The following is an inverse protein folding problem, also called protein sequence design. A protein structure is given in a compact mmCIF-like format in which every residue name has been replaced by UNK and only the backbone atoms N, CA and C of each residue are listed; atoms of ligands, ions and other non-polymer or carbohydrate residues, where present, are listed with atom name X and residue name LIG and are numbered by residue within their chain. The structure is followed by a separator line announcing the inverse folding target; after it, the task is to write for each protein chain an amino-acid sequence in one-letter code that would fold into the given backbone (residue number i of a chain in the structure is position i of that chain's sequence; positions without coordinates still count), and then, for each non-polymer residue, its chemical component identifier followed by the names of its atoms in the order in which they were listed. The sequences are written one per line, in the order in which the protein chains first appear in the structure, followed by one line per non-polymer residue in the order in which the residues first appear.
data_IF_191259323279
#
_entry.id   IF_191259323279
#
_cell.length_a   1.000
_cell.length_b   1.000
_cell.length_c   1.000
_cell.angle_alpha   90.00
_cell.angle_beta   90.00
_cell.angle_gamma   90.00
#
_symmetry.space_group_name_H-M   'P 1'
#
loop_
_entity.id
_entity.type
_entity.pdbx_description
1 polymer ?
#
# COMPACT_ATOMS: atom_id res chain seq x y z
N UNK A 1 -31.06 3.17 2.24
CA UNK A 1 -31.77 2.64 0.99
C UNK A 1 -31.61 1.47 0.20
N UNK A 2 -32.20 0.51 -0.39
CA UNK A 2 -31.57 -0.69 -0.79
C UNK A 2 -30.68 -0.31 -2.39
N UNK A 3 -31.82 0.49 -2.74
CA UNK A 3 -31.06 1.13 -3.98
C UNK A 3 -29.69 1.54 -3.98
N UNK A 4 -29.21 2.70 -3.23
CA UNK A 4 -27.40 2.72 -2.87
C UNK A 4 -26.84 1.72 -2.92
N UNK A 5 -27.31 1.00 -1.84
CA UNK A 5 -25.80 -0.27 -2.07
C UNK A 5 -25.72 -0.53 -3.11
N UNK A 6 -27.24 -1.33 -3.62
CA UNK A 6 -27.12 -1.91 -4.61
C UNK A 6 -26.32 -0.88 -6.45
N UNK A 7 -26.68 0.41 -6.20
CA UNK A 7 -25.62 0.93 -7.29
C UNK A 7 -24.19 1.19 -6.91
N UNK A 8 -24.11 1.07 -5.75
CA UNK A 8 -22.42 1.32 -5.48
C UNK A 8 -21.86 0.13 -5.81
N UNK A 9 -22.62 -1.14 -5.28
CA UNK A 9 -21.87 -2.63 -6.16
C UNK A 9 -22.05 -2.52 -7.67
N UNK A 10 -22.83 -1.91 -8.29
CA UNK A 10 -22.53 -1.95 -9.34
C UNK A 10 -21.50 -0.87 -10.31
N UNK A 11 -21.27 0.10 -9.56
CA UNK A 11 -20.64 1.20 -9.60
C UNK A 11 -18.94 0.65 -9.11
N UNK A 12 -18.63 -0.56 -8.46
CA UNK A 12 -17.38 -0.97 -7.81
C UNK A 12 -17.20 -2.49 -8.89
N UNK A 13 -18.02 -2.76 -9.15
CA UNK A 13 -17.95 -3.85 -10.41
C UNK A 13 -17.58 -3.32 -11.76
N UNK A 14 -18.11 -1.88 -11.98
CA UNK A 14 -17.83 -1.37 -13.22
C UNK A 14 -15.94 -1.10 -12.77
N UNK A 15 -15.96 -0.58 -11.61
CA UNK A 15 -14.29 -0.23 -11.73
C UNK A 15 -13.40 -1.58 -11.74
N UNK A 16 -13.60 -2.16 -11.11
CA UNK A 16 -13.02 -3.90 -11.17
C UNK A 16 -12.50 -4.40 -12.64
N UNK A 17 -13.64 -4.10 -13.72
CA UNK A 17 -13.60 -4.66 -15.22
C UNK A 17 -13.22 -3.45 -15.75
N UNK A 18 -12.96 -2.02 -15.64
CA UNK A 18 -12.37 -0.65 -16.41
C UNK A 18 -11.20 -1.06 -16.62
N UNK A 19 -10.50 -1.69 -16.41
CA UNK A 19 -8.76 -2.00 -17.10
C UNK A 19 -8.53 -2.22 -18.07
N UNK A 20 -10.15 -2.85 -18.91
CA UNK A 20 -10.61 -3.42 -19.56
C UNK A 20 -11.08 -2.43 -21.22
N UNK A 21 -11.14 -1.38 -20.65
CA UNK A 21 -11.90 -0.57 -21.73
C UNK A 21 -10.98 0.25 -22.66
N UNK A 22 -11.60 0.38 -23.48
CA UNK A 22 -10.82 1.15 -24.48
C UNK A 22 -10.83 2.87 -23.74
N UNK A 23 -9.65 3.16 -24.14
CA UNK A 23 -9.49 4.60 -24.08
C UNK A 23 -10.40 5.72 -24.49
N UNK A 24 -11.17 6.42 -24.00
CA UNK A 24 -11.68 7.28 -24.65
C UNK A 24 -12.22 8.93 -23.40
N UNK A 25 -12.25 9.54 -23.83
CA UNK A 25 -12.65 11.23 -22.46
C UNK A 25 -13.75 10.64 -22.37
N UNK A 26 -15.07 10.35 -22.72
CA UNK A 26 -15.79 9.83 -22.72
C UNK A 26 -15.90 9.02 -21.42
N UNK A 27 -15.52 8.15 -21.38
CA UNK A 27 -15.07 6.85 -20.38
C UNK A 27 -14.55 7.10 -19.69
N UNK A 28 -13.47 7.92 -19.45
CA UNK A 28 -12.96 8.71 -18.62
C UNK A 28 -14.02 9.41 -17.75
N UNK A 29 -14.38 10.48 -18.16
CA UNK A 29 -15.68 11.37 -17.55
C UNK A 29 -16.33 10.77 -16.87
N UNK A 30 -16.99 9.46 -17.54
CA UNK A 30 -18.27 8.97 -16.56
C UNK A 30 -17.74 7.98 -15.74
N UNK A 31 -16.48 7.76 -15.73
CA UNK A 31 -15.62 7.53 -14.37
C UNK A 31 -15.61 7.98 -13.03
N UNK A 32 -14.35 9.52 -13.81
CA UNK A 32 -14.52 10.63 -12.62
C UNK A 32 -15.81 11.25 -12.06
N UNK A 33 -16.87 10.88 -12.66
CA UNK A 33 -17.81 11.58 -12.26
C UNK A 33 -18.79 10.95 -11.55
N UNK A 34 -18.60 9.12 -11.55
CA UNK A 34 -19.15 8.22 -10.75
C UNK A 34 -18.25 8.68 -8.66
N UNK A 35 -17.26 9.07 -9.13
CA UNK A 35 -16.20 9.05 -7.98
C UNK A 35 -16.94 10.93 -7.40
N UNK A 36 -17.82 10.83 -8.19
CA UNK A 36 -17.90 12.78 -7.28
C UNK A 36 -17.10 13.59 -7.99
N UNK A 37 -16.55 13.46 -8.77
CA UNK A 37 -14.89 14.34 -9.30
C UNK A 37 -15.65 15.09 -10.76
N UNK A 38 -15.05 16.64 -10.55
CA UNK A 38 -15.91 17.65 -11.92
C UNK A 38 -14.87 17.15 -12.56
N UNK A 39 -15.23 17.51 -13.93
CA UNK A 39 -14.75 16.96 -15.30
C UNK A 39 -14.91 18.55 -16.12
N UNK A 40 -13.91 18.97 -16.62
CA UNK A 40 -14.02 19.38 -18.35
C UNK A 40 -13.04 19.43 -19.14
N UNK A 41 -13.99 19.51 -20.52
CA UNK A 41 -13.23 19.10 -21.33
C UNK A 41 -12.98 20.44 -22.68
N UNK A 42 -11.87 20.98 -22.34
CA UNK A 42 -10.93 22.19 -23.47
C UNK A 42 -10.81 21.76 -24.77
N UNK A 43 -11.17 22.08 -25.92
CA UNK A 43 -10.53 22.17 -27.08
C UNK A 43 -10.69 23.17 -27.86
N UNK A 44 -10.31 24.76 -27.52
CA UNK A 44 -10.34 25.86 -27.71
C UNK A 44 -8.92 26.63 -27.45
N UNK A 45 -8.53 26.03 -26.05
CA UNK A 45 -7.35 26.43 -25.71
C UNK A 45 -6.14 25.59 -26.66
N UNK A 46 -5.54 25.17 -27.07
CA UNK A 46 -4.57 24.47 -28.13
C UNK A 46 -5.00 23.84 -28.86
N UNK A 47 -4.51 24.52 -30.40
CA UNK A 47 -5.20 23.83 -31.48
C UNK A 47 -5.05 22.23 -31.89
N UNK A 48 -5.64 21.59 -31.84
CA UNK A 48 -4.94 19.87 -32.24
C UNK A 48 -4.67 19.53 -31.12
N UNK A 49 -5.36 20.03 -29.61
CA UNK A 49 -5.31 19.00 -28.64
C UNK A 49 -6.62 19.30 -27.70
N UNK A 50 -7.30 18.24 -27.13
CA UNK A 50 -8.34 18.06 -26.19
C UNK A 50 -7.58 17.82 -25.20
N UNK A 51 -8.06 19.06 -23.79
CA UNK A 51 -7.54 18.69 -22.70
C UNK A 51 -8.68 18.53 -21.71
N UNK A 52 -8.50 17.18 -20.94
CA UNK A 52 -9.91 16.83 -19.92
C UNK A 52 -9.14 17.28 -18.50
N UNK A 53 -9.56 18.35 -18.00
CA UNK A 53 -9.60 18.42 -16.29
C UNK A 53 -10.38 17.72 -15.63
N UNK A 54 -9.74 16.89 -14.58
CA UNK A 54 -10.48 16.01 -13.63
C UNK A 54 -9.95 16.84 -12.13
N UNK A 55 -11.19 16.94 -11.45
CA UNK A 55 -10.52 18.22 -10.46
C UNK A 55 -11.48 17.28 -9.39
N UNK A 56 -10.84 17.40 -8.18
CA UNK A 56 -11.59 17.06 -6.95
C UNK A 56 -11.29 18.82 -5.53
N UNK A 57 -11.65 18.22 -4.23
CA UNK A 57 -11.24 19.47 -3.76
C UNK A 57 -9.56 20.08 -3.06
N UNK A 58 -8.47 19.44 -3.19
CA UNK A 58 -7.00 19.00 -3.50
C UNK A 58 -6.18 18.76 -4.27
N UNK A 59 -7.22 17.53 -5.59
CA UNK A 59 -6.47 17.28 -6.80
C UNK A 59 -6.96 17.77 -8.08
N UNK A 60 -5.91 17.99 -9.10
CA UNK A 60 -5.77 18.82 -10.35
C UNK A 60 -5.38 17.40 -11.03
N UNK A 61 -6.20 17.02 -11.71
CA UNK A 61 -5.58 15.78 -13.01
C UNK A 61 -5.57 16.31 -14.56
N UNK A 62 -4.70 16.61 -15.16
CA UNK A 62 -5.06 17.20 -16.88
C UNK A 62 -4.66 16.42 -17.74
N UNK A 63 -5.38 15.93 -18.64
CA UNK A 63 -4.68 14.86 -19.68
C UNK A 63 -5.13 15.38 -21.05
N UNK A 64 -4.17 15.65 -21.85
CA UNK A 64 -3.79 16.01 -23.41
C UNK A 64 -4.24 15.01 -24.08
N UNK A 65 -5.15 15.46 -25.15
CA UNK A 65 -5.06 14.13 -26.28
C UNK A 65 -5.26 14.50 -27.51
N UNK A 66 -4.39 13.94 -28.53
CA UNK A 66 -3.83 14.00 -29.96
C UNK A 66 -5.13 13.77 -30.67
N UNK A 67 -6.11 13.03 -30.08
CA UNK A 67 -7.35 12.18 -30.78
C UNK A 67 -8.03 11.69 -29.37
N UNK A 68 -9.46 11.40 -29.69
CA UNK A 68 -10.43 10.44 -28.53
C UNK A 68 -9.85 9.39 -27.87
N UNK A 69 -8.51 9.13 -28.41
CA UNK A 69 -7.63 7.96 -28.09
C UNK A 69 -6.59 8.13 -27.75
N UNK A 70 -5.90 8.69 -28.04
CA UNK A 70 -4.36 8.90 -27.62
C UNK A 70 -4.15 10.29 -26.96
N UNK A 71 -3.25 9.98 -25.43
CA UNK A 71 -3.20 10.54 -24.70
C UNK A 71 -1.34 10.93 -25.15
N UNK A 72 -1.44 12.15 -25.24
CA UNK A 72 -0.34 12.94 -25.54
C UNK A 72 0.77 13.31 -24.01
N UNK A 73 0.05 14.00 -22.84
CA UNK A 73 0.36 14.46 -21.44
C UNK A 73 -0.56 14.06 -20.68
N UNK A 74 -0.65 13.91 -19.56
CA UNK A 74 -1.06 13.48 -18.48
C UNK A 74 -0.07 14.70 -16.69
N UNK A 75 -0.67 15.54 -16.59
CA UNK A 75 -0.06 16.74 -15.88
C UNK A 75 -1.26 16.43 -14.28
N UNK A 76 -0.50 16.93 -13.10
CA UNK A 76 -1.34 16.56 -11.89
C UNK A 76 -0.71 17.58 -10.91
N UNK A 77 -1.82 18.23 -10.37
CA UNK A 77 -1.82 19.89 -9.74
C UNK A 77 -2.48 19.55 -8.34
N UNK A 78 -1.86 19.83 -7.46
CA UNK A 78 -2.56 19.78 -5.57
C UNK A 78 -2.13 20.86 -4.98
N UNK A 79 -3.25 21.23 -4.63
CA UNK A 79 -3.89 22.56 -3.60
C UNK A 79 -2.75 22.85 -2.68
N UNK A 80 -2.17 21.86 -2.09
CA UNK A 80 -1.69 22.34 -0.84
C UNK A 80 0.35 21.27 -0.94
N UNK A 81 0.24 21.24 -2.38
CA UNK A 81 1.69 20.49 -2.25
C UNK A 81 2.62 21.34 -3.06
N UNK A 82 3.84 22.28 -2.11
CA UNK A 82 4.79 23.15 -2.79
C UNK A 82 5.37 22.47 -3.85
N UNK A 83 5.27 22.75 -5.08
CA UNK A 83 6.51 22.82 -6.42
C UNK A 83 7.79 23.16 -6.08
N UNK A 84 8.46 22.00 -4.96
CA UNK A 84 9.79 22.38 -4.28
C UNK A 84 11.03 21.24 -5.36
N UNK A 85 11.57 21.65 -6.44
CA UNK A 85 12.71 21.01 -7.08
C UNK A 85 13.55 19.79 -6.32
N UNK A 86 13.84 18.96 -6.00
CA UNK A 86 14.55 18.15 -5.15
C UNK A 86 15.29 16.62 -5.98
N UNK A 87 16.42 16.82 -5.81
CA UNK A 87 17.09 15.48 -6.61
C UNK A 87 17.16 14.57 -6.03
N UNK A 88 16.94 13.33 -7.05
CA UNK A 88 17.03 12.18 -6.67
C UNK A 88 17.83 11.62 -5.58
N UNK A 89 17.85 12.08 -4.45
CA UNK A 89 18.74 11.81 -3.12
C UNK A 89 18.08 10.13 -2.28
N UNK A 90 19.18 9.38 -2.58
CA UNK A 90 18.68 7.72 -1.93
C UNK A 90 17.68 8.25 -0.90
N UNK A 91 16.23 7.09 -0.85
CA UNK A 91 15.26 7.50 -0.27
C UNK A 91 16.03 7.21 1.45
N UNK A 92 17.23 6.01 1.82
CA UNK A 92 17.45 6.03 3.08
C UNK A 92 18.25 7.28 3.58
N UNK A 93 18.65 8.31 3.07
CA UNK A 93 19.56 9.28 3.53
C UNK A 93 18.55 10.47 3.61
N UNK A 94 17.56 10.43 3.23
CA UNK A 94 16.09 11.21 3.17
C UNK A 94 15.67 10.88 4.60
N UNK A 95 15.03 9.52 4.53
CA UNK A 95 14.77 9.00 6.17
C UNK A 95 15.94 9.32 7.28
N UNK A 96 16.73 9.27 7.31
CA UNK A 96 17.90 9.97 8.13
C UNK A 96 18.69 11.23 8.69
N UNK A 97 17.49 11.75 7.46
CA UNK A 97 17.09 12.95 8.01
C UNK A 97 16.05 13.99 8.44
N UNK A 98 15.32 12.80 8.82
CA UNK A 98 13.99 13.39 9.09
C UNK A 98 14.14 12.66 11.16
N UNK A 99 14.84 11.95 11.46
CA UNK A 99 15.02 11.51 13.06
C UNK A 99 15.73 12.78 13.40
N UNK A 100 15.25 13.58 14.34
CA UNK A 100 16.00 14.69 14.31
C UNK A 100 16.83 14.38 15.87
N UNK A 101 16.42 13.48 16.87
CA UNK A 101 17.12 12.83 17.81
C UNK A 101 16.78 11.59 18.49
N UNK A 102 17.60 10.90 18.76
CA UNK A 102 16.96 9.59 19.54
C UNK A 102 17.65 9.75 21.03
N UNK A 103 16.67 9.48 22.16
CA UNK A 103 17.13 9.78 23.42
C UNK A 103 16.39 8.32 24.46
N UNK A 104 17.72 8.05 25.56
CA UNK A 104 17.31 6.72 26.40
C UNK A 104 16.24 7.62 27.19
N UNK A 105 15.10 6.98 27.43
CA UNK A 105 14.03 7.77 28.36
C UNK A 105 14.17 7.69 29.76
N UNK A 106 14.82 8.14 30.75
CA UNK A 106 15.70 8.18 32.13
C UNK A 106 14.62 8.35 33.32
N UNK A 107 12.90 7.94 32.79
CA UNK A 107 11.89 7.84 33.94
C UNK A 107 11.53 6.35 34.27
N UNK A 108 11.40 6.73 35.49
CA UNK A 108 11.61 5.40 36.45
C UNK A 108 10.03 3.93 35.94
N UNK A 109 9.23 4.69 35.02
CA UNK A 109 8.66 3.15 34.60
C UNK A 109 8.71 2.72 33.45
N UNK A 110 10.09 3.34 32.67
CA UNK A 110 10.27 2.77 31.22
C UNK A 110 11.88 2.57 30.88
N UNK A 111 12.53 1.79 32.69
CA UNK A 111 13.73 1.30 31.84
C UNK A 111 14.14 0.66 30.30
N UNK A 112 15.31 1.40 30.35
CA UNK A 112 15.94 0.83 28.65
C UNK A 112 14.56 1.28 27.46
N UNK A 113 13.67 2.11 27.23
CA UNK A 113 13.37 2.35 26.59
C UNK A 113 14.16 3.84 25.52
N UNK A 114 13.39 3.71 24.11
CA UNK A 114 14.19 4.88 23.44
C UNK A 114 13.00 5.91 23.09
N UNK A 115 13.33 7.31 23.05
CA UNK A 115 12.15 8.02 22.24
C UNK A 115 12.63 8.34 20.91
N UNK A 116 12.13 8.08 19.70
CA UNK A 116 12.88 8.48 18.50
C UNK A 116 11.53 10.08 18.09
N UNK A 117 12.72 11.05 17.82
CA UNK A 117 11.64 12.14 17.13
C UNK A 117 12.30 12.55 16.10
N UNK A 118 10.91 12.64 15.38
CA UNK A 118 10.40 12.82 13.62
C UNK A 118 10.08 13.79 13.34
N UNK A 119 11.14 14.94 12.25
CA UNK A 119 10.69 16.26 11.56
C UNK A 119 9.96 15.99 10.72
N UNK A 120 8.65 16.22 10.52
CA UNK A 120 7.57 16.22 9.49
C UNK A 120 7.83 17.54 8.22
N UNK A 121 8.65 18.02 8.32
CA UNK A 121 8.83 19.25 7.60
C UNK A 121 8.78 18.78 6.02
N UNK A 122 7.81 20.00 5.56
CA UNK A 122 7.81 19.50 4.06
C UNK A 122 8.38 19.43 3.11
N UNK A 123 10.08 20.08 3.46
CA UNK A 123 11.37 20.15 2.26
C UNK A 123 11.53 18.52 2.59
N UNK A 124 11.56 17.79 3.61
CA UNK A 124 12.01 16.37 4.40
C UNK A 124 10.79 15.08 3.86
N UNK A 125 9.89 15.74 3.30
CA UNK A 125 8.79 14.47 3.33
C UNK A 125 9.17 14.52 1.65
N UNK A 126 9.10 13.00 1.67
CA UNK A 126 9.04 12.04 0.69
C UNK A 126 7.82 12.01 0.27
N UNK A 127 7.59 12.27 -0.74
CA UNK A 127 5.69 12.39 -1.65
C UNK A 127 5.50 11.50 -2.50
N UNK A 128 4.65 10.29 -2.94
CA UNK A 128 4.59 9.74 -3.76
C UNK A 128 3.63 10.57 -5.01
N UNK A 129 3.57 12.25 -4.96
CA UNK A 129 3.02 12.99 -5.85
C UNK A 129 3.66 14.07 -6.49
N UNK A 130 5.18 14.18 -5.83
CA UNK A 130 6.31 14.95 -6.24
C UNK A 130 6.50 14.99 -7.62
N UNK A 131 6.86 16.51 -8.18
CA UNK A 131 7.31 16.66 -9.66
C UNK A 131 8.90 16.50 -9.38
N UNK A 132 9.37 15.71 -10.34
CA UNK A 132 10.64 15.74 -10.39
C UNK A 132 11.21 16.43 -11.74
N UNK A 133 12.10 17.94 -11.28
CA UNK A 133 13.05 18.46 -12.49
C UNK A 133 14.22 17.65 -12.65
N UNK A 134 13.95 16.33 -13.67
CA UNK A 134 15.49 16.25 -13.92
C UNK A 134 16.12 17.56 -14.53
N UNK A 135 16.97 18.43 -13.90
CA UNK A 135 18.03 19.42 -14.43
C UNK A 135 19.22 18.52 -15.03
N UNK A 136 19.15 18.07 -16.21
CA UNK A 136 19.84 17.74 -17.26
C UNK A 136 19.63 17.71 -18.63
N UNK A 137 19.94 18.45 -19.76
CA UNK A 137 19.71 18.58 -20.79
C UNK A 137 19.82 17.34 -21.62
N UNK A 138 18.66 17.10 -23.23
CA UNK A 138 18.25 16.20 -23.89
C UNK A 138 17.50 15.07 -23.13
N UNK A 139 15.97 15.18 -23.51
CA UNK A 139 15.02 14.62 -23.60
C UNK A 139 14.35 14.27 -22.67
N UNK A 140 13.31 14.79 -22.25
CA UNK A 140 11.84 14.44 -21.87
C UNK A 140 11.24 13.72 -20.88
N UNK A 141 11.39 13.87 -19.80
CA UNK A 141 10.17 14.01 -19.38
C UNK A 141 10.32 15.15 -17.71
N UNK A 142 9.43 16.11 -17.66
CA UNK A 142 9.60 17.35 -16.96
C UNK A 142 8.39 17.14 -15.77
N UNK A 143 7.66 15.34 -15.25
CA UNK A 143 6.64 15.01 -14.63
C UNK A 143 7.45 14.67 -13.46
N UNK A 144 6.24 14.36 -12.23
CA UNK A 144 6.66 13.99 -11.24
C UNK A 144 6.56 12.08 -11.61
N UNK A 145 6.68 11.53 -10.33
CA UNK A 145 6.56 9.90 -10.55
C UNK A 145 5.34 9.55 -10.84
N UNK A 146 4.40 10.21 -10.14
CA UNK A 146 3.03 9.70 -10.39
C UNK A 146 2.39 10.37 -11.99
N UNK A 147 2.65 11.36 -12.44
CA UNK A 147 2.61 11.90 -13.79
C UNK A 147 2.77 10.99 -14.79
N UNK A 148 4.39 10.27 -14.58
CA UNK A 148 4.74 9.25 -15.07
C UNK A 148 4.19 8.08 -15.20
N UNK A 149 3.42 7.21 -14.08
CA UNK A 149 2.54 6.47 -13.84
C UNK A 149 1.16 6.50 -14.34
N UNK A 150 1.10 7.47 -13.98
CA UNK A 150 -0.57 7.70 -14.85
C UNK A 150 -0.18 7.83 -16.18
N UNK A 151 0.29 8.66 -17.27
CA UNK A 151 0.82 8.32 -18.26
C UNK A 151 1.09 7.33 -19.25
N UNK A 152 1.88 6.63 -18.04
CA UNK A 152 2.04 5.22 -18.74
C UNK A 152 0.74 3.96 -18.71
N UNK A 153 0.05 4.15 -17.75
CA UNK A 153 -1.23 3.62 -17.65
C UNK A 153 -2.36 3.90 -19.04
N UNK A 154 -1.96 4.71 -19.87
CA UNK A 154 -3.12 4.98 -20.71
C UNK A 154 -1.95 5.24 -21.91
N UNK A 155 -1.01 4.68 -22.06
CA UNK A 155 -0.03 4.62 -23.00
C UNK A 155 -0.33 3.86 -24.52
N UNK A 156 -1.87 2.51 -23.53
CA UNK A 156 -1.74 1.52 -24.44
C UNK A 156 -3.47 1.91 -24.99
N UNK A 157 -4.28 0.71 -26.21
CA UNK A 157 -5.49 0.92 -26.42
C UNK A 157 -6.74 0.55 -25.03
N UNK A 158 -6.23 0.80 -24.08
CA UNK A 158 -6.89 0.30 -23.33
C UNK A 158 -6.60 1.35 -21.91
N UNK A 159 -7.50 1.42 -20.69
CA UNK A 159 -7.39 2.21 -19.55
C UNK A 159 -6.34 1.61 -18.45
N UNK A 160 -6.34 0.35 -18.71
CA UNK A 160 -5.00 -0.47 -18.08
C UNK A 160 -5.32 -0.02 -16.27
N UNK A 161 -4.36 0.52 -16.03
CA UNK A 161 -3.83 0.74 -13.69
C UNK A 161 -5.00 2.01 -13.98
N UNK A 162 -5.48 2.80 -14.73
CA UNK A 162 -5.69 4.29 -14.56
C UNK A 162 -6.95 4.02 -13.77
N UNK A 163 -7.83 3.20 -14.20
CA UNK A 163 -9.11 3.67 -13.20
C UNK A 163 -8.33 3.67 -11.92
N UNK A 164 -7.94 2.65 -11.19
CA UNK A 164 -7.51 2.36 -9.94
C UNK A 164 -6.86 3.37 -9.08
N UNK A 165 -5.75 3.68 -9.90
CA UNK A 165 -5.46 5.33 -9.96
C UNK A 165 -6.22 6.45 -9.60
N UNK A 166 -6.92 6.64 -10.13
CA UNK A 166 -8.16 7.68 -10.57
C UNK A 166 -8.68 7.17 -9.17
N UNK A 167 -9.26 6.12 -8.52
CA UNK A 167 -10.27 5.70 -7.81
C UNK A 167 -9.50 6.20 -6.55
N UNK A 168 -7.47 5.22 -6.30
CA UNK A 168 -7.27 5.74 -5.10
C UNK A 168 -6.74 6.69 -4.26
N UNK A 169 -6.39 8.16 -5.62
CA UNK A 169 -6.56 9.54 -5.75
C UNK A 169 -8.21 10.30 -5.63
N UNK A 170 -8.74 9.64 -5.57
CA UNK A 170 -10.10 10.86 -5.33
C UNK A 170 -10.44 9.77 -4.38
N UNK A 171 -10.58 8.82 -3.80
CA UNK A 171 -10.83 8.61 -2.13
C UNK A 171 -10.04 9.41 -1.04
N UNK A 172 -8.70 9.46 -1.30
CA UNK A 172 -8.13 10.45 -0.47
C UNK A 172 -8.65 11.81 -0.89
N UNK A 173 -8.57 12.25 -2.00
CA UNK A 173 -9.48 13.61 -2.21
C UNK A 173 -11.29 13.45 -0.97
N UNK A 174 -11.61 13.30 -1.35
CA UNK A 174 -13.28 12.87 -1.39
C UNK A 174 -13.49 12.96 0.48
N UNK A 175 -12.42 11.60 1.03
CA UNK A 175 -12.60 11.44 2.13
C UNK A 175 -11.87 12.69 3.12
N UNK A 176 -11.00 13.46 3.12
CA UNK A 176 -10.47 14.56 3.22
C UNK A 176 -11.31 15.60 4.00
N UNK A 177 -11.11 16.10 5.38
CA UNK A 177 -11.91 16.90 5.82
C UNK A 177 -11.49 18.19 5.30
N UNK A 178 -12.51 19.20 5.37
CA UNK A 178 -12.38 20.87 4.56
C UNK A 178 -11.32 21.33 5.11
N UNK A 179 -10.47 21.08 6.08
CA UNK A 179 -9.68 21.64 6.84
C UNK A 179 -8.10 20.39 7.19
N UNK A 180 -7.84 19.34 6.71
CA UNK A 180 -7.15 18.51 7.15
C UNK A 180 -6.66 18.03 5.50
N UNK A 181 -5.49 17.38 5.06
CA UNK A 181 -5.37 16.74 4.16
C UNK A 181 -4.61 15.82 4.09
N UNK A 182 -5.51 14.63 3.74
CA UNK A 182 -4.95 12.95 3.57
C UNK A 182 -4.13 12.65 2.44
N UNK A 183 -3.86 13.25 1.47
CA UNK A 183 -2.53 12.85 0.98
C UNK A 183 -1.21 13.06 1.97
N UNK A 184 -1.40 14.45 2.79
CA UNK A 184 -0.41 14.37 3.23
C UNK A 184 -0.03 13.81 4.69
N UNK A 185 -1.10 13.47 5.21
CA UNK A 185 -1.07 12.50 6.11
C UNK A 185 -0.88 11.04 5.97
N UNK A 186 -0.74 10.44 4.86
CA UNK A 186 -0.69 9.75 4.09
C UNK A 186 1.09 9.31 3.64
N UNK A 187 1.60 10.20 3.41
CA UNK A 187 3.13 10.46 3.22
C UNK A 187 3.47 10.78 4.81
N UNK A 188 3.11 11.22 5.81
CA UNK A 188 3.37 11.31 6.97
C UNK A 188 3.52 9.85 7.46
N UNK A 189 2.54 9.37 7.04
CA UNK A 189 2.28 7.81 7.74
C UNK A 189 3.33 6.76 7.51
N UNK A 190 3.56 7.36 5.98
CA UNK A 190 4.73 6.39 4.99
C UNK A 190 6.31 6.73 5.54
N UNK A 191 6.51 7.82 6.22
CA UNK A 191 7.80 8.55 6.65
C UNK A 191 7.55 7.88 8.10
N UNK A 192 7.03 7.68 8.88
CA UNK A 192 6.34 7.34 10.27
C UNK A 192 6.94 5.66 10.23
N UNK A 193 6.55 5.15 9.23
CA UNK A 193 6.64 3.28 9.23
C UNK A 193 8.20 3.40 8.46
N UNK A 194 8.98 4.31 7.99
CA UNK A 194 10.06 4.20 7.28
C UNK A 194 11.35 4.35 8.38
N UNK A 195 10.68 5.39 9.27
CA UNK A 195 11.63 5.56 10.39
C UNK A 195 11.65 4.35 11.48
N UNK A 196 10.58 3.34 11.84
CA UNK A 196 10.68 2.20 12.00
C UNK A 196 11.43 1.32 11.66
N UNK A 197 11.07 0.84 10.55
CA UNK A 197 12.45 0.10 9.41
C UNK A 197 13.72 0.30 9.73
N UNK A 198 13.98 1.77 9.59
CA UNK A 198 15.00 2.16 9.66
C UNK A 198 15.92 2.10 10.85
N UNK A 199 15.48 2.59 12.09
CA UNK A 199 15.85 1.96 13.18
C UNK A 199 16.06 0.12 13.32
N UNK A 200 15.00 -0.63 13.03
CA UNK A 200 15.20 -2.03 12.69
C UNK A 200 16.65 -2.32 11.99
N UNK A 201 16.79 -1.34 10.86
CA UNK A 201 18.29 -1.95 10.15
C UNK A 201 18.94 -1.08 10.82
N UNK A 202 19.55 -0.11 11.61
CA UNK A 202 20.76 0.23 12.56
C UNK A 202 20.86 -0.94 13.46
N UNK A 203 19.91 -1.40 14.00
CA UNK A 203 20.25 -2.33 15.11
C UNK A 203 20.66 -3.85 14.56
N UNK A 204 20.20 -4.07 13.37
CA UNK A 204 20.63 -5.45 12.78
C UNK A 204 21.26 -5.07 10.98
N UNK A 205 22.32 -4.45 11.39
CA UNK A 205 23.38 -3.98 9.85
C UNK A 205 23.57 -4.94 8.48
N UNK A 206 23.76 -6.37 9.78
CA UNK A 206 23.80 -7.09 8.23
C UNK A 206 22.97 -8.00 7.89
N UNK A 207 21.65 -7.76 8.30
CA UNK A 207 20.47 -8.69 8.27
C UNK A 207 19.80 -7.90 6.70
N UNK A 208 20.33 -8.78 5.72
CA UNK A 208 19.88 -7.73 3.95
C UNK A 208 18.46 -8.33 4.28
N UNK A 209 17.82 -9.41 4.75
CA UNK A 209 16.04 -9.26 4.63
C UNK A 209 15.37 -8.22 5.80
N UNK A 210 15.76 -7.98 6.42
CA UNK A 210 15.69 -6.74 7.51
C UNK A 210 15.35 -5.51 6.32
N UNK A 211 16.47 -5.01 6.05
CA UNK A 211 16.72 -4.29 4.68
C UNK A 211 15.87 -3.94 3.88
N UNK A 212 15.55 -5.45 3.19
CA UNK A 212 14.59 -5.37 2.00
C UNK A 212 13.54 -5.40 2.81
N UNK A 213 13.01 -5.50 4.32
CA UNK A 213 11.96 -5.39 4.28
C UNK A 213 11.16 -6.63 4.64
N UNK A 214 11.49 -7.55 4.57
CA UNK A 214 11.17 -9.18 4.36
C UNK A 214 11.01 -10.13 6.19
N UNK A 215 11.56 -9.34 6.78
CA UNK A 215 11.26 -9.74 8.04
C UNK A 215 11.11 -8.77 9.32
N UNK A 216 10.92 -7.65 8.82
CA UNK A 216 10.92 -6.73 9.66
C UNK A 216 9.34 -5.87 10.81
N UNK A 217 9.06 -5.25 11.32
CA UNK A 217 7.76 -5.03 11.80
C UNK A 217 7.02 -4.68 10.86
N UNK A 218 7.37 -3.61 9.99
CA UNK A 218 6.13 -2.85 9.04
C UNK A 218 5.68 -3.12 7.43
N UNK A 219 7.11 -4.03 7.12
CA UNK A 219 7.37 -4.06 5.62
C UNK A 219 8.48 -2.90 5.26
N UNK A 220 9.02 -3.08 3.75
CA UNK A 220 9.64 -1.94 3.08
C UNK A 220 8.61 -1.23 2.65
N UNK A 221 8.68 0.24 3.00
CA UNK A 221 7.60 1.16 2.66
C UNK A 221 8.11 1.76 1.23
N UNK A 222 7.24 1.77 0.03
CA UNK A 222 7.63 1.83 -1.45
C UNK A 222 6.46 3.14 -1.81
N UNK A 223 7.25 4.36 -2.17
CA UNK A 223 6.37 5.08 -2.63
C UNK A 223 6.26 4.75 -4.52
N UNK A 224 5.07 4.85 -4.61
CA UNK A 224 4.57 4.44 -5.85
C UNK A 224 5.07 2.83 -6.13
N UNK A 225 3.89 2.32 -7.08
CA UNK A 225 4.91 0.97 -7.72
C UNK A 225 4.59 0.91 -8.97
N UNK A 226 6.03 1.20 -9.55
CA UNK A 226 6.33 1.16 -10.54
C UNK A 226 6.40 -0.03 -12.03
N UNK A 227 6.04 -1.19 -11.24
CA UNK A 227 6.40 -2.32 -11.93
C UNK A 227 4.92 -2.67 -12.06
N UNK A 228 3.53 -2.61 -11.21
CA UNK A 228 2.64 -2.70 -11.73
C UNK A 228 1.52 -1.35 -11.78
N UNK A 229 2.41 -0.67 -12.07
CA UNK A 229 1.80 1.10 -12.50
C UNK A 229 0.46 1.98 -11.72
N UNK A 230 1.06 1.94 -10.29
CA UNK A 230 0.24 2.15 -9.31
C UNK A 230 0.50 2.85 -8.62
N UNK A 231 -0.17 4.44 -8.33
CA UNK A 231 0.27 5.54 -7.46
C UNK A 231 -0.17 4.93 -5.89
N UNK A 232 0.49 5.26 -5.24
CA UNK A 232 0.71 5.08 -3.31
C UNK A 232 1.41 5.18 -2.97
N UNK A 233 1.10 4.73 -1.89
CA UNK A 233 2.01 4.09 -0.32
C UNK A 233 2.04 2.59 -0.50
N UNK A 234 3.17 1.92 -0.80
CA UNK A 234 3.01 0.60 -0.45
C UNK A 234 3.63 0.32 0.48
N UNK A 235 3.47 -1.18 1.14
CA UNK A 235 4.30 -1.76 2.41
C UNK A 235 4.80 -3.40 1.27
N UNK A 236 6.33 -3.32 0.73
CA UNK A 236 5.87 -4.83 0.31
C UNK A 236 6.94 -5.43 1.42
N UNK A 237 6.31 -6.84 1.80
CA UNK A 237 6.40 -7.79 2.94
C UNK A 237 7.11 -8.87 2.70
N UNK A 238 6.99 -9.16 1.85
CA UNK A 238 7.41 -10.69 1.19
C UNK A 238 7.95 -10.69 -0.42
N UNK A 239 8.81 -11.89 -0.43
CA UNK A 239 9.31 -11.88 -1.63
C UNK A 239 9.36 -13.91 -2.17
N UNK A 240 8.42 -14.35 -2.71
CA UNK A 240 9.05 -15.53 -3.29
C UNK A 240 10.64 -16.03 -3.50
N UNK A 241 11.08 -17.03 -3.79
CA UNK A 241 12.55 -17.42 -3.74
C UNK A 241 13.61 -16.21 -3.01
N UNK A 242 13.47 -15.35 -2.21
CA UNK A 242 13.84 -14.58 -1.80
C UNK A 242 15.42 -14.08 -1.44
N UNK A 243 16.08 -15.94 -0.95
CA UNK A 243 17.21 -15.90 -0.76
C UNK A 243 17.82 -16.14 -2.12
N UNK A 244 17.11 -17.30 -3.33
CA UNK A 244 17.87 -16.94 -4.89
C UNK A 244 18.17 -15.65 -5.21
N UNK A 245 16.88 -14.92 -4.99
CA UNK A 245 17.13 -13.37 -5.48
C UNK A 245 17.97 -12.54 -4.90
N UNK A 246 18.06 -12.63 -3.67
CA UNK A 246 19.02 -11.69 -3.46
C UNK A 246 20.30 -12.36 -3.50
N UNK A 247 20.92 -13.56 -4.26
CA UNK A 247 21.79 -13.56 -4.91
C UNK A 247 22.28 -13.42 -6.47
N UNK A 248 20.40 -13.55 -7.20
CA UNK A 248 20.54 -13.05 -8.97
C UNK A 248 20.88 -11.82 -8.97
N UNK A 249 20.09 -10.93 -7.84
CA UNK A 249 20.61 -9.38 -7.79
C UNK A 249 22.07 -8.94 -7.87
N UNK A 250 23.05 -9.96 -7.29
CA UNK A 250 24.16 -9.65 -7.04
C UNK A 250 24.66 -10.13 -8.55
N UNK A 251 24.02 -11.22 -9.19
CA UNK A 251 24.48 -11.71 -10.79
C UNK A 251 24.21 -10.67 -11.78
N UNK A 252 23.40 -9.56 -10.99
CA UNK A 252 22.21 -8.90 -12.54
C UNK A 252 21.50 -9.91 -13.23
N UNK A 253 21.41 -10.66 -12.35
CA UNK A 253 19.90 -11.41 -13.36
C UNK A 253 18.58 -11.47 -13.06
N UNK A 254 17.59 -11.88 -13.70
CA UNK A 254 15.78 -11.31 -13.02
C UNK A 254 15.43 -12.33 -12.35
N UNK A 255 14.66 -11.80 -11.34
CA UNK A 255 14.17 -12.05 -10.01
C UNK A 255 13.35 -13.50 -10.50
N UNK A 256 12.95 -14.17 -9.80
CA UNK A 256 11.93 -15.17 -9.89
C UNK A 256 10.87 -14.84 -8.72
N UNK A 257 9.98 -15.48 -9.04
CA UNK A 257 8.63 -15.89 -8.37
C UNK A 257 7.88 -14.44 -7.83
N UNK A 258 6.93 -14.36 -7.21
CA UNK A 258 6.23 -12.66 -7.09
C UNK A 258 6.53 -11.91 -6.15
N UNK A 259 6.78 -11.22 -5.65
CA UNK A 259 6.64 -9.84 -4.95
C UNK A 259 5.21 -9.63 -4.10
N UNK A 260 4.76 -9.48 -2.93
CA UNK A 260 3.92 -9.58 -1.95
C UNK A 260 3.83 -7.86 -1.21
N UNK A 261 3.38 -7.04 -1.97
CA UNK A 261 2.80 -5.58 -1.25
C UNK A 261 1.62 -5.72 -1.03
N UNK A 262 1.13 -4.54 0.11
CA UNK A 262 -0.24 -4.12 0.20
C UNK A 262 -0.16 -2.72 -0.06
N UNK A 263 -1.13 -1.91 -0.86
CA UNK A 263 -1.51 -0.84 -0.52
C UNK A 263 -2.01 0.09 0.50
N UNK A 264 -1.86 1.07 1.21
CA UNK A 264 -2.28 1.78 2.39
C UNK A 264 -3.03 2.44 1.52
N UNK A 265 -4.45 2.43 1.74
CA UNK A 265 -5.49 2.96 1.22
C UNK A 265 -6.95 3.66 2.51
N UNK A 266 -7.01 4.78 2.19
CA UNK A 266 -8.04 5.43 3.42
C UNK A 266 -9.59 5.76 2.22
N UNK A 267 -10.34 5.02 3.36
CA UNK A 267 -11.78 4.40 3.00
C UNK A 267 -12.73 5.21 3.33
N UNK A 268 -14.08 5.64 3.82
CA UNK A 268 -15.25 6.32 4.15
C UNK A 268 -15.33 4.82 5.40
N UNK A 269 -16.02 5.50 6.18
CA UNK A 269 -16.09 4.74 7.70
C UNK A 269 -17.22 4.68 8.13
N UNK A 270 -18.07 3.80 8.57
CA UNK A 270 -19.30 4.16 9.71
C UNK A 270 -18.93 4.80 11.19
N UNK A 271 -17.76 4.59 11.58
CA UNK A 271 -16.74 5.10 12.60
C UNK A 271 -16.09 6.10 12.33
N UNK A 272 -16.13 7.06 13.66
CA UNK A 272 -15.12 8.15 13.78
C UNK A 272 -13.92 7.82 13.40
N UNK A 273 -13.10 8.70 12.35
CA UNK A 273 -11.62 8.59 11.70
C UNK A 273 -11.11 8.68 13.22
N UNK A 274 -9.33 7.81 13.42
CA UNK A 274 -8.61 7.71 14.16
C UNK A 274 -7.08 8.79 13.33
N UNK A 275 -6.84 9.16 14.18
CA UNK A 275 -5.44 9.52 14.07
C UNK A 275 -4.32 8.45 14.19
N UNK A 276 -4.22 7.74 13.44
CA UNK A 276 -2.91 6.57 13.53
C UNK A 276 -1.46 6.71 14.08
N UNK A 277 -1.15 8.09 13.81
CA UNK A 277 0.42 8.55 14.39
C UNK A 277 0.17 8.35 15.46
N UNK A 278 -0.73 10.00 16.12
CA UNK A 278 -1.23 10.12 17.53
C UNK A 278 -1.27 9.03 18.30
N UNK A 279 -2.57 8.06 17.92
CA UNK A 279 -2.57 6.37 18.62
C UNK A 279 -1.09 5.72 18.75
N UNK A 280 -0.36 5.35 17.72
CA UNK A 280 0.31 4.79 18.14
C UNK A 280 1.70 5.38 18.70
N UNK A 281 1.53 6.89 19.28
CA UNK A 281 3.02 7.53 20.09
C UNK A 281 2.44 6.61 21.55
N UNK A 282 1.24 6.49 21.89
CA UNK A 282 0.91 5.75 23.12
C UNK A 282 1.71 4.22 23.36
N UNK A 283 1.36 3.82 22.75
CA UNK A 283 2.35 2.13 22.80
C UNK A 283 3.52 2.02 22.14
N UNK A 284 4.80 1.37 22.66
CA UNK A 284 6.25 0.57 22.15
C UNK A 284 6.02 -0.02 21.05
N UNK A 285 7.23 0.15 20.27
CA UNK A 285 7.17 -0.31 19.10
C UNK A 285 8.66 -1.24 19.52
N UNK A 286 8.39 -2.85 19.61
CA UNK A 286 9.05 -3.81 20.38
C UNK A 286 10.13 -4.26 19.53
N UNK A 287 11.38 -3.98 18.96
CA UNK A 287 12.38 -3.49 17.80
C UNK A 287 13.22 -4.65 18.36
N UNK A 288 13.41 -6.14 17.78
CA UNK A 288 14.24 -6.96 17.78
C UNK A 288 16.01 -6.57 17.16
N UNK A 289 16.75 -7.07 18.25
CA UNK A 289 18.32 -6.57 17.94
C UNK A 289 19.02 -7.94 17.25
N UNK A 290 20.27 -7.66 17.09
CA UNK A 290 20.80 -8.82 16.23
C UNK A 290 21.32 -9.74 17.36
N UNK A 291 21.23 -9.50 18.67
CA UNK A 291 21.43 -10.26 19.71
C UNK A 291 20.05 -10.94 20.14
N UNK A 292 19.11 -10.88 19.28
CA UNK A 292 17.78 -11.35 19.87
C UNK A 292 16.64 -10.97 21.08
N UNK A 293 17.44 -9.69 21.59
CA UNK A 293 16.58 -8.73 22.59
C UNK A 293 15.57 -7.81 21.50
N UNK A 294 14.52 -7.70 22.52
CA UNK A 294 13.77 -7.14 22.01
C UNK A 294 13.31 -5.56 22.80
N UNK A 295 13.90 -4.60 22.37
CA UNK A 295 13.97 -2.82 22.70
C UNK A 295 13.00 -2.26 22.62
N UNK A 296 12.16 -2.02 23.54
CA UNK A 296 10.94 -0.84 23.22
C UNK A 296 11.17 0.58 22.81
N UNK A 297 10.87 1.31 21.67
CA UNK A 297 11.01 2.22 20.82
C UNK A 297 9.66 3.22 20.83
N UNK A 298 9.49 4.56 21.19
CA UNK A 298 8.79 5.30 21.01
C UNK A 298 8.77 6.04 19.78
N UNK A 299 7.87 6.39 18.74
CA UNK A 299 8.21 7.04 17.64
C UNK A 299 6.92 8.26 17.80
N UNK A 300 7.54 9.62 17.61
CA UNK A 300 6.32 10.51 17.47
C UNK A 300 7.18 12.33 16.94
N UNK A 301 6.78 12.80 16.83
CA UNK A 301 6.90 14.31 16.15
C UNK A 301 7.73 15.08 17.16
N UNK A 302 7.96 15.92 16.37
CA UNK A 302 8.54 17.18 17.34
C UNK A 302 7.87 18.16 17.97
N UNK A 303 6.16 18.09 17.68
CA UNK A 303 5.22 18.17 18.36
C UNK A 303 3.92 17.46 18.23
N UNK A 304 2.95 17.77 18.79
CA UNK A 304 1.83 16.52 19.28
C UNK A 304 1.11 16.04 17.40
N UNK A 305 1.23 17.34 17.07
CA UNK A 305 0.19 17.67 15.59
C UNK A 305 1.34 18.01 14.21
N UNK A 306 2.65 17.82 14.47
CA UNK A 306 3.32 17.73 13.78
C UNK A 306 3.40 16.90 12.39
N UNK A 307 2.78 16.08 12.60
CA UNK A 307 2.37 15.36 11.48
C UNK A 307 1.19 15.17 10.25
N UNK A 308 0.70 16.21 10.73
CA UNK A 308 -0.63 17.03 10.61
C UNK A 308 -0.27 18.12 10.02
N UNK A 309 -0.89 18.42 8.47
CA UNK A 309 -0.85 19.54 7.27
C UNK A 309 -1.50 20.94 7.93
N UNK A 310 -0.53 21.55 8.68
CA UNK A 310 -0.91 23.34 9.09
C UNK A 310 -1.38 22.70 10.31
N UNK A 311 -1.08 21.35 10.99
CA UNK A 311 -1.72 21.24 12.79
C UNK A 311 -3.31 20.99 12.57
N UNK A 312 -3.99 21.03 10.85
CA UNK A 312 -4.96 20.81 10.97
C UNK A 312 -5.16 18.99 11.21
N UNK A 313 -6.53 18.74 12.23
CA UNK A 313 -6.90 17.74 12.12
C UNK A 313 -7.67 17.06 10.35
N UNK A 314 -7.06 15.97 10.98
CA UNK A 314 -7.88 14.69 9.56
C UNK A 314 -8.95 13.99 10.62
N UNK A 315 -9.28 13.88 11.59
CA UNK A 315 -10.44 13.33 11.98
C UNK A 315 -11.91 14.15 12.67
N UNK A 316 -11.75 15.21 12.58
CA UNK A 316 -12.61 16.34 12.97
C UNK A 316 -13.59 15.99 12.34
N UNK A 317 -15.00 15.54 12.68
CA UNK A 317 -16.36 15.43 11.86
C UNK A 317 -16.12 14.64 10.62
N UNK A 318 -15.04 13.39 10.76
CA UNK A 318 -14.95 12.76 9.47
C UNK A 318 -14.74 11.32 9.71
N UNK A 319 -15.52 10.47 8.69
CA UNK A 319 -15.74 9.21 8.92
C UNK A 319 -14.81 8.10 7.93
N UNK A 320 -13.61 8.09 8.33
CA UNK A 320 -12.63 7.54 7.73
C UNK A 320 -11.82 6.34 8.42
N UNK A 321 -11.28 5.62 7.90
CA UNK A 321 -10.32 4.22 8.04
C UNK A 321 -8.97 4.14 7.39
N UNK A 322 -7.85 3.60 7.99
CA UNK A 322 -6.70 3.00 7.39
C UNK A 322 -7.15 1.35 6.79
N UNK A 323 -7.22 1.29 5.90
CA UNK A 323 -7.07 0.15 5.42
C UNK A 323 -5.56 -0.28 4.32
N UNK A 324 -5.39 -1.67 4.61
CA UNK A 324 -4.28 -2.35 3.98
C UNK A 324 -5.04 -3.31 2.43
N UNK A 325 -4.61 -2.94 1.35
CA UNK A 325 -5.53 -3.82 -0.06
C UNK A 325 -4.19 -4.37 -0.60
N UNK A 326 -4.51 -5.50 -0.21
CA UNK A 326 -3.39 -6.90 -0.98
C UNK A 326 -2.99 -6.88 -2.18
N UNK A 327 -1.83 -6.23 -3.00
CA UNK A 327 -2.25 -6.88 -4.52
C UNK A 327 -2.61 -7.90 -4.67
N UNK A 328 -1.92 -8.95 -4.12
CA UNK A 328 -2.52 -10.28 -4.43
C UNK A 328 -3.29 -10.87 -3.26
N UNK A 329 -4.19 -11.69 -3.04
CA UNK A 329 -5.35 -12.23 -2.60
C UNK A 329 -4.29 -13.25 -1.78
N UNK A 330 -4.23 -13.18 -0.21
CA UNK A 330 -3.40 -13.74 0.77
C UNK A 330 -4.69 -14.93 1.40
N UNK A 331 -4.10 -16.56 1.61
CA UNK A 331 -4.94 -17.31 2.31
C UNK A 331 -5.00 -17.02 3.69
N UNK A 332 -5.37 -17.02 4.81
CA UNK A 332 -5.61 -16.33 5.99
C UNK A 332 -6.70 -17.23 7.07
N UNK A 333 -5.93 -17.69 8.65
CA UNK A 333 -6.99 -18.07 9.06
C UNK A 333 -7.75 -17.15 10.31
N UNK A 334 -9.39 -17.46 9.99
CA UNK A 334 -9.92 -16.52 10.25
C UNK A 334 -10.02 -16.50 11.72
N UNK A 335 -9.53 -17.34 12.38
CA UNK A 335 -9.24 -17.15 14.09
C UNK A 335 -7.90 -16.23 14.37
N UNK A 336 -7.00 -16.15 13.27
CA UNK A 336 -5.85 -15.43 13.62
C UNK A 336 -6.54 -14.00 13.39
N UNK A 337 -7.20 -13.37 12.25
CA UNK A 337 -7.89 -12.13 12.01
C UNK A 337 -8.85 -11.80 13.87
N UNK A 338 -9.11 -12.78 14.53
CA UNK A 338 -10.11 -12.51 15.35
C UNK A 338 -9.26 -12.29 16.82
N UNK A 339 -8.10 -12.87 17.07
CA UNK A 339 -6.61 -12.89 17.74
C UNK A 339 -6.26 -11.61 17.68
N UNK A 340 -6.34 -11.24 16.69
CA UNK A 340 -5.78 -9.92 15.95
C UNK A 340 -6.89 -8.77 16.40
N UNK A 341 -8.21 -8.71 16.91
CA UNK A 341 -9.20 -7.79 16.66
C UNK A 341 -9.39 -7.29 15.26
N UNK A 342 -9.15 -7.78 14.05
CA UNK A 342 -9.23 -7.52 13.07
C UNK A 342 -10.85 -8.02 12.75
N UNK A 343 -11.75 -7.54 12.31
CA UNK A 343 -12.98 -7.59 12.21
C UNK A 343 -13.72 -7.30 11.07
N UNK A 344 -12.87 -6.02 10.00
CA UNK A 344 -13.46 -5.60 9.09
C UNK A 344 -12.54 -6.02 7.95
N UNK A 345 -13.00 -6.74 7.27
CA UNK A 345 -12.31 -7.15 6.21
C UNK A 345 -12.60 -7.63 4.98
N UNK A 346 -12.51 -7.47 3.69
CA UNK A 346 -12.39 -8.36 2.53
C UNK A 346 -11.81 -9.27 2.05
N UNK A 347 -12.90 -10.34 1.47
CA UNK A 347 -12.11 -11.40 0.79
C UNK A 347 -12.49 -11.53 -0.44
N UNK A 348 -11.44 -11.79 -1.18
CA UNK A 348 -11.43 -12.29 -2.83
C UNK A 348 -12.66 -13.19 -3.22
N UNK A 349 -13.06 -13.86 -4.52
CA UNK A 349 -14.02 -14.54 -4.90
C UNK A 349 -13.29 -15.92 -4.62
N UNK A 350 -14.03 -16.94 -3.89
CA UNK A 350 -13.80 -18.24 -3.89
C UNK A 350 -12.93 -18.97 -5.08
N UNK A 351 -11.78 -19.33 -4.88
CA UNK A 351 -10.84 -20.01 -5.37
C UNK A 351 -11.08 -21.77 -5.68
N UNK A 352 -10.60 -22.37 -6.36
CA UNK A 352 -10.69 -23.92 -6.18
C UNK A 352 -9.92 -24.47 -4.94
N UNK A 353 -8.73 -23.92 -4.45
CA UNK A 353 -8.21 -24.10 -3.10
C UNK A 353 -9.12 -23.88 -2.17
N UNK A 354 -10.25 -22.93 -2.23
CA UNK A 354 -11.14 -22.72 -1.07
C UNK A 354 -12.25 -24.26 -0.81
N UNK A 355 -12.27 -24.87 -1.74
CA UNK A 355 -12.49 -26.62 -1.69
C UNK A 355 -12.19 -27.30 -0.65
N UNK A 356 -10.58 -27.33 -1.19
CA UNK A 356 -9.78 -28.35 -0.35
C UNK A 356 -9.82 -27.61 1.34
N UNK A 357 -9.51 -26.29 1.70
CA UNK A 357 -9.82 -25.93 3.09
C UNK A 357 -11.73 -26.31 3.46
N UNK A 358 -12.29 -26.44 2.57
CA UNK A 358 -13.44 -27.05 3.30
C UNK A 358 -13.57 -28.38 3.61
N UNK A 359 -12.72 -29.26 2.59
CA UNK A 359 -12.49 -30.27 3.07
C UNK A 359 -11.82 -31.16 4.44
N UNK A 360 -10.83 -30.28 4.44
CA UNK A 360 -9.94 -30.17 6.06
C UNK A 360 -10.89 -29.92 6.87
N UNK A 361 -11.96 -29.27 6.67
CA UNK A 361 -12.63 -28.82 8.17
C UNK A 361 -13.90 -30.04 7.98
N UNK A 362 -13.92 -30.73 7.14
CA UNK A 362 -14.74 -32.30 7.34
C UNK A 362 -13.82 -33.37 7.95
N UNK A 363 -12.93 -33.66 7.16
CA UNK A 363 -11.95 -34.64 7.41
C UNK A 363 -10.79 -34.66 8.24
N UNK A 364 -10.38 -33.35 8.44
CA UNK A 364 -8.82 -33.15 9.48
C UNK A 364 -7.81 -33.08 8.96
N UNK A 365 -8.04 -33.98 7.82
CA UNK A 365 -6.63 -34.52 7.14
C UNK A 365 -6.93 -34.02 5.23
N UNK A 366 -5.65 -33.64 4.84
CA UNK A 366 -5.77 -33.69 3.03
C UNK A 366 -4.34 -35.13 2.90
N UNK A 367 -4.47 -35.71 2.52
CA UNK A 367 -3.93 -37.08 1.39
C UNK A 367 -3.61 -36.77 -0.21
N UNK A 368 -2.25 -36.23 -0.68
CA UNK A 368 -2.00 -36.33 -1.98
C UNK A 368 -0.93 -37.47 -2.37
N UNK A 369 -1.55 -38.50 -3.38
CA UNK A 369 -1.01 -39.74 -3.60
C UNK A 369 -0.41 -39.43 -4.59
N UNK A 370 1.28 -39.66 -4.90
CA UNK A 370 1.78 -39.38 -6.19
C UNK A 370 2.10 -40.97 -6.19
N UNK A 371 2.48 -41.24 -7.50
CA UNK A 371 3.09 -42.64 -7.88
C UNK A 371 4.34 -43.40 -6.72
N UNK A 372 5.21 -42.38 -6.35
CA UNK A 372 5.94 -42.99 -5.37
C UNK A 372 6.20 -42.06 -3.86
N UNK A 373 5.16 -41.63 -3.70
CA UNK A 373 4.93 -40.93 -2.55
C UNK A 373 3.46 -40.33 -2.04
N UNK A 374 3.38 -40.66 -0.95
CA UNK A 374 2.03 -39.91 0.10
C UNK A 374 2.09 -39.09 0.60
N UNK A 375 1.85 -37.90 0.68
CA UNK A 375 1.81 -36.70 1.34
C UNK A 375 0.89 -36.33 2.17
N UNK A 376 0.75 -36.15 3.70
CA UNK A 376 -0.40 -35.99 4.57
C UNK A 376 -0.08 -34.88 4.90
N UNK A 377 -1.06 -33.76 4.78
CA UNK A 377 -1.32 -32.64 5.76
C UNK A 377 -2.26 -33.10 6.94
N UNK A 378 -1.91 -33.44 8.49
CA UNK A 378 -2.73 -33.19 9.34
C UNK A 378 -2.89 -32.64 10.04
N UNK A 379 -4.21 -31.83 10.49
CA UNK A 379 -4.28 -30.56 11.31
C UNK A 379 -5.28 -31.48 12.59
N UNK A 380 -4.10 -30.58 13.41
CA UNK A 380 -4.97 -30.74 15.08
C UNK A 380 -6.41 -30.55 15.70
N UNK A 381 -6.31 -28.77 14.61
CA UNK A 381 -7.21 -28.03 14.90
C UNK A 381 -7.54 -27.15 13.27
N UNK A 382 -8.87 -27.22 13.26
CA UNK A 382 -9.00 -26.44 11.53
C UNK A 382 -9.75 -25.49 11.97
N UNK A 383 -9.36 -23.97 11.24
CA UNK A 383 -9.66 -23.06 11.12
C UNK A 383 -9.87 -22.48 10.12
N UNK A 384 -11.12 -22.10 9.59
CA UNK A 384 -11.45 -21.63 8.38
C UNK A 384 -10.29 -20.81 7.74
N UNK A 385 -10.17 -20.91 6.68
CA UNK A 385 -8.88 -20.13 5.76
C UNK A 385 -9.96 -18.79 5.11
N UNK A 386 -10.00 -17.67 5.20
CA UNK A 386 -10.55 -16.52 3.93
C UNK A 386 -8.81 -16.28 3.32
N UNK A 387 -9.86 -16.24 1.92
CA UNK A 387 -9.08 -15.53 1.26
C UNK A 387 -8.55 -14.15 0.67
N UNK A 388 -7.98 -13.34 1.51
CA UNK A 388 -7.67 -11.74 2.47
C UNK A 388 -7.67 -11.22 1.11
N UNK A 389 -8.28 -10.11 0.87
CA UNK A 389 -8.11 -9.29 -0.25
C UNK A 389 -7.52 -7.68 0.86
N UNK A 390 -8.24 -7.17 1.83
CA UNK A 390 -7.89 -6.26 2.50
C UNK A 390 -8.22 -6.10 3.84
N UNK A 391 -7.98 -5.79 4.84
CA UNK A 391 -7.97 -5.19 6.11
C UNK A 391 -8.01 -3.89 6.14
N UNK A 392 -8.95 -3.88 7.26
CA UNK A 392 -9.12 -2.67 8.16
C UNK A 392 -8.08 -2.32 9.15
N UNK A 393 -7.03 -1.27 9.83
CA UNK A 393 -6.17 -0.97 10.51
C UNK A 393 -7.19 -0.64 11.44
N UNK A 394 -7.10 -0.81 12.66
CA UNK A 394 -7.83 -0.54 13.91
C UNK A 394 -6.41 0.38 15.05
N UNK A 395 -5.23 0.01 14.41
CA UNK A 395 -4.12 1.33 15.11
C UNK A 395 -2.94 0.12 14.04
N UNK A 396 -1.83 1.17 14.31
CA UNK A 396 -0.44 0.78 13.34
C UNK A 396 -0.05 -0.41 13.85
N UNK A 397 0.02 -0.65 15.19
CA UNK A 397 0.83 -1.69 16.21
C UNK A 397 0.28 -2.94 15.26
N UNK A 398 -0.86 -3.31 15.24
CA UNK A 398 -1.24 -4.69 14.16
C UNK A 398 -0.14 -5.12 13.45
N UNK A 399 0.28 -3.81 12.82
CA UNK A 399 1.23 -4.19 11.50
C UNK A 399 2.20 -5.71 11.80
N UNK A 400 3.24 -5.04 13.08
CA UNK A 400 4.30 -5.83 13.77
C UNK A 400 3.67 -7.23 13.85
N UNK A 401 2.09 -7.33 14.15
CA UNK A 401 1.75 -9.27 14.63
C UNK A 401 1.57 -9.22 12.81
N UNK A 402 0.64 -8.68 12.38
CA UNK A 402 -0.39 -9.48 11.26
C UNK A 402 0.83 -9.57 10.07
N UNK A 403 2.46 -9.11 9.50
CA UNK A 403 2.75 -8.88 8.71
C UNK A 403 3.43 -10.04 8.96
N UNK A 404 4.43 -10.40 10.22
CA UNK A 404 4.78 -11.90 10.40
C UNK A 404 3.59 -12.62 10.10
N UNK A 405 2.39 -12.63 10.95
CA UNK A 405 2.19 -13.86 10.22
C UNK A 405 1.34 -14.08 8.71
N UNK A 406 0.91 -12.96 7.95
CA UNK A 406 0.94 -12.94 6.55
C UNK A 406 2.10 -13.13 6.11
N UNK A 407 3.34 -13.27 5.88
CA UNK A 407 4.95 -13.92 5.14
C UNK A 407 4.81 -15.18 6.07
N UNK A 408 4.22 -16.32 6.95
CA UNK A 408 4.08 -17.52 7.34
C UNK A 408 3.15 -17.75 6.74
N UNK A 409 1.64 -17.48 6.73
CA UNK A 409 0.65 -18.12 5.84
C UNK A 409 0.80 -18.08 4.26
N UNK A 410 2.07 -17.23 3.65
CA UNK A 410 2.59 -17.33 2.05
C UNK A 410 3.30 -18.65 2.44
N UNK A 411 3.77 -18.85 3.12
CA UNK A 411 5.14 -19.70 3.11
C UNK A 411 4.59 -21.01 2.59
N UNK A 412 3.53 -21.12 3.73
CA UNK A 412 2.80 -22.28 4.17
C UNK A 412 1.79 -23.04 3.16
N UNK A 413 1.33 -21.83 2.33
CA UNK A 413 0.37 -21.86 1.31
C UNK A 413 0.89 -22.01 0.14
N UNK A 414 2.24 -21.65 -0.02
CA UNK A 414 3.76 -22.06 -1.44
C UNK A 414 3.78 -23.81 -1.16
N UNK A 415 3.95 -24.06 0.31
CA UNK A 415 4.25 -25.59 0.39
C UNK A 415 3.24 -26.47 0.17
N UNK A 416 2.42 -25.68 0.28
CA UNK A 416 0.83 -26.72 0.23
C UNK A 416 0.09 -26.97 -1.35
N UNK A 417 0.56 -25.43 -2.16
CA UNK A 417 0.53 -25.55 -3.42
C UNK A 417 1.25 -26.49 -4.20
N UNK A 418 2.38 -26.23 -4.02
CA UNK A 418 3.34 -27.27 -4.29
C UNK A 418 3.17 -29.03 -4.30
N UNK A 419 2.34 -29.24 -3.39
CA UNK A 419 2.40 -30.80 -2.73
C UNK A 419 0.86 -30.66 -3.72
N UNK A 420 0.15 -29.71 -3.65
CA UNK A 420 -1.27 -30.11 -4.51
C UNK A 420 -1.46 -29.89 -5.92
N UNK A 421 -0.63 -29.73 -6.48
CA UNK A 421 -0.07 -28.79 -8.26
C UNK A 421 0.86 -29.79 -8.62
N UNK A 422 1.32 -30.67 -8.15
CA UNK A 422 2.21 -32.24 -8.59
C UNK A 422 1.57 -33.02 -9.52
N UNK A 423 1.61 -32.88 -10.83
CA UNK A 423 0.57 -33.25 -11.64
C UNK A 423 0.28 -34.51 -11.66
N UNK A 424 1.50 -35.47 -10.51
CA UNK A 424 1.50 -36.83 -10.46
C UNK A 424 0.51 -37.47 -8.83
N UNK A 425 0.14 -35.90 -8.28
CA UNK A 425 -0.38 -36.45 -7.28
C UNK A 425 -2.37 -36.93 -7.66
N UNK A 426 -2.88 -37.70 -7.36
CA UNK A 426 -4.07 -38.01 -7.21
C UNK A 426 -4.50 -37.36 -6.00
N UNK A 427 -5.43 -36.99 -5.86
CA UNK A 427 -6.33 -36.48 -4.56
C UNK A 427 -6.90 -37.39 -4.31
N UNK A 428 -6.53 -37.89 -3.17
CA UNK A 428 -7.21 -39.42 -2.63
C UNK A 428 -8.15 -38.97 -1.48
#
# INVERSE_FOLDING_TARGET
MPYESALQDSLRRLYSESSEFRISIEIIVKLAKSLSLDTFVDTEEFPGVTRLSIAGSLLLLEIDFEDDHTVSKVSLSLGNHPLETLAEENSSAKISGNIVSETATSVSSKNGAKTVVLSFLPDLRASFLRTLQTQLGLGQSSGSVAEEILFASLEGPKLGSFPRNLEYLADLDRVSPPEGDLIVYIENLAMYMSAIHHQECILNPEDWQIADGLTNSVGKVILNDKDQRHVGVFLQFWQDCRVLNHYLIQDQRPQMGRKYSALLAIEESKSPAVDYVLDAKSKPWHILTSSGEKLPYFFGGETEFAHLHNHQSVTANSNWKLVLRFAEPIFFPETLLQYLGITDYECAKPLELNNMWNEIAETGELRFKNTALEYVFAFDEFAPHVNLLAVSLGNLHILAELLPALRNQITFMKIFESVALDKNSEYV
#
